data_IF_351728155784
#
_entry.id   IF_351728155784
#
_cell.length_a   1.000
_cell.length_b   1.000
_cell.length_c   1.000
_cell.angle_alpha   90.00
_cell.angle_beta   90.00
_cell.angle_gamma   90.00
#
_symmetry.space_group_name_H-M   'P 1'
#
loop_
_entity.id
_entity.type
_entity.pdbx_description
1 polymer ?
#
# COMPACT_ATOMS: atom_id res chain seq x y z
N UNK A 1 -22.34 24.60 35.43
CA UNK A 1 -21.62 25.54 34.33
C UNK A 1 -21.79 24.82 33.14
N UNK A 2 -22.38 25.47 31.98
CA UNK A 2 -22.56 25.32 30.50
C UNK A 2 -20.96 25.19 29.92
N UNK A 3 -20.60 24.69 28.82
CA UNK A 3 -19.26 23.59 28.07
C UNK A 3 -19.78 25.04 27.22
N UNK A 4 -18.27 25.58 26.34
CA UNK A 4 -18.16 26.47 25.58
C UNK A 4 -16.85 25.86 24.65
N UNK A 5 -17.38 25.56 23.55
CA UNK A 5 -16.26 25.62 21.89
C UNK A 5 -15.19 25.75 22.08
N UNK A 6 -14.24 25.22 23.10
CA UNK A 6 -12.98 26.08 22.89
C UNK A 6 -11.63 25.43 22.79
N UNK A 7 -11.62 23.81 22.82
CA UNK A 7 -10.81 22.70 22.16
C UNK A 7 -10.87 22.68 20.80
N UNK A 8 -9.93 21.51 20.01
CA UNK A 8 -10.20 21.41 18.78
C UNK A 8 -9.86 19.96 18.57
N UNK A 9 -10.58 19.27 17.89
CA UNK A 9 -9.78 17.41 17.93
C UNK A 9 -8.72 17.42 17.48
N UNK A 10 -7.89 16.62 18.52
CA UNK A 10 -6.35 16.38 18.28
C UNK A 10 -5.72 15.01 17.91
N UNK A 11 -5.15 14.73 16.93
CA UNK A 11 -4.74 13.26 16.99
C UNK A 11 -3.51 13.16 18.03
N UNK A 12 -3.48 11.88 18.72
CA UNK A 12 -2.32 11.81 19.55
C UNK A 12 -1.18 11.52 18.87
N UNK A 13 -0.98 11.59 17.54
CA UNK A 13 0.41 11.00 16.80
C UNK A 13 0.42 12.68 16.03
N UNK A 14 1.63 13.15 15.35
CA UNK A 14 1.56 14.17 14.27
C UNK A 14 1.02 13.90 12.94
N UNK A 15 2.09 12.61 13.08
CA UNK A 15 1.99 11.07 11.59
C UNK A 15 1.36 9.96 11.65
N UNK A 16 1.06 9.78 10.79
CA UNK A 16 0.42 8.14 10.96
C UNK A 16 1.44 7.49 9.76
N UNK A 17 1.97 6.33 9.99
CA UNK A 17 2.72 5.39 9.16
C UNK A 17 2.67 4.13 9.30
N UNK A 18 1.78 3.61 8.25
CA UNK A 18 1.41 2.22 8.43
C UNK A 18 1.55 1.20 7.11
N UNK A 19 1.57 -0.10 7.24
CA UNK A 19 1.46 -0.45 5.64
C UNK A 19 0.38 -1.68 5.40
N UNK A 20 0.03 -2.24 4.07
CA UNK A 20 -0.53 -3.09 4.05
C UNK A 20 -0.44 -4.03 2.34
N UNK A 21 -0.09 -5.37 2.59
CA UNK A 21 -0.24 -6.10 1.31
C UNK A 21 -0.60 -5.62 0.18
N UNK A 22 -0.27 -5.36 -0.90
CA UNK A 22 -0.38 -5.31 -2.55
C UNK A 22 -1.54 -6.52 -2.77
N UNK A 23 -1.88 -7.48 -2.40
CA UNK A 23 -3.13 -8.62 -2.37
C UNK A 23 -3.90 -8.92 -1.53
N UNK A 24 -3.84 -7.19 -0.57
CA UNK A 24 -4.90 -7.43 0.76
C UNK A 24 -6.14 -6.87 0.03
N UNK A 25 -7.12 -7.97 0.89
CA UNK A 25 -8.72 -7.84 0.76
C UNK A 25 -9.40 -6.74 1.05
N UNK A 26 -11.14 -6.52 0.69
CA UNK A 26 -11.26 -5.50 1.31
C UNK A 26 -11.48 -6.20 2.74
N UNK A 27 -11.64 -4.98 3.52
CA UNK A 27 -12.03 -4.52 5.30
C UNK A 27 -10.50 -5.17 5.73
N UNK A 28 -9.45 -5.39 5.17
CA UNK A 28 -8.08 -5.95 5.81
C UNK A 28 -7.75 -4.60 6.21
N UNK A 29 -7.08 -4.70 7.75
CA UNK A 29 -6.78 -3.12 8.29
C UNK A 29 -5.38 -2.89 8.12
N UNK A 30 -5.10 -1.56 8.08
CA UNK A 30 -3.45 -1.54 7.94
C UNK A 30 -3.01 -1.41 9.08
N UNK A 31 -1.54 -1.63 8.94
CA UNK A 31 -0.99 -2.10 10.33
C UNK A 31 -0.02 -0.81 10.71
N UNK A 32 -0.42 -0.28 11.59
CA UNK A 32 0.72 1.44 12.37
C UNK A 32 1.70 0.74 12.41
N UNK A 33 2.69 1.32 12.18
CA UNK A 33 4.06 1.54 12.58
C UNK A 33 4.50 2.23 13.80
N UNK A 34 5.92 2.07 14.08
CA UNK A 34 6.26 3.26 15.34
C UNK A 34 5.29 3.77 16.50
N UNK A 35 4.97 2.96 17.09
CA UNK A 35 4.64 2.91 18.33
C UNK A 35 3.09 4.16 17.92
N UNK A 36 2.91 4.20 17.11
CA UNK A 36 1.81 5.14 16.71
C UNK A 36 0.57 5.05 17.74
N UNK A 37 -0.15 6.33 17.78
CA UNK A 37 -0.97 5.94 19.17
C UNK A 37 -2.91 6.79 17.89
N UNK A 38 -3.34 5.51 17.49
CA UNK A 38 -4.23 5.94 16.60
C UNK A 38 -5.29 6.38 16.89
N UNK A 39 -5.73 7.22 17.57
CA UNK A 39 -6.85 8.09 18.75
C UNK A 39 -6.42 9.31 18.37
N UNK A 40 -8.08 9.95 18.05
CA UNK A 40 -8.21 11.45 18.60
C UNK A 40 -8.73 11.84 19.58
N UNK A 41 -8.77 12.77 20.39
CA UNK A 41 -9.65 13.42 21.47
C UNK A 41 -9.70 15.03 21.40
N UNK A 42 -10.87 15.12 22.28
CA UNK A 42 -11.05 16.39 22.13
C UNK A 42 -11.45 16.38 23.86
N UNK A 43 -11.54 17.71 24.29
CA UNK A 43 -11.35 17.92 26.10
C UNK A 43 -12.59 18.61 26.19
N UNK A 44 -13.62 19.06 24.97
CA UNK A 44 -14.93 19.61 24.83
C UNK A 44 -16.02 19.19 25.45
N UNK A 45 -16.79 19.13 25.79
CA UNK A 45 -18.24 18.09 26.30
C UNK A 45 -19.41 18.14 25.58
N UNK A 46 -20.03 16.98 25.66
CA UNK A 46 -20.74 16.63 24.77
C UNK A 46 -20.98 16.96 23.18
N UNK A 47 -22.00 17.55 22.24
CA UNK A 47 -21.53 17.67 21.36
C UNK A 47 -20.42 19.14 20.95
N UNK A 48 -19.87 19.33 21.36
CA UNK A 48 -18.69 20.20 21.02
C UNK A 48 -17.48 19.05 20.89
N UNK A 49 -17.34 18.31 21.89
CA UNK A 49 -16.40 17.46 21.44
C UNK A 49 -16.58 16.52 21.12
N UNK A 50 -17.63 16.63 20.24
CA UNK A 50 -18.04 15.84 19.06
C UNK A 50 -17.58 14.94 17.48
N UNK A 51 -17.17 14.69 16.81
CA UNK A 51 -16.49 14.65 15.35
C UNK A 51 -16.80 13.40 14.94
N UNK A 52 -16.61 14.32 13.34
CA UNK A 52 -16.88 13.06 12.07
C UNK A 52 -15.14 12.98 11.96
N UNK A 53 -14.77 11.71 11.26
CA UNK A 53 -13.46 11.12 11.02
C UNK A 53 -13.79 11.07 9.04
N UNK A 54 -13.03 11.15 8.94
CA UNK A 54 -12.80 11.32 7.25
C UNK A 54 -11.70 11.03 6.57
N UNK A 55 -11.51 10.60 5.62
CA UNK A 55 -9.85 10.10 4.83
C UNK A 55 -10.57 11.27 3.55
N UNK A 56 -8.75 11.98 3.27
CA UNK A 56 -8.71 12.67 1.94
C UNK A 56 -7.81 13.14 1.14
N UNK A 57 -7.99 12.52 0.27
CA UNK A 57 -6.93 12.30 -0.93
C UNK A 57 -6.54 10.65 -1.05
N UNK A 58 -7.16 10.16 -0.55
CA UNK A 58 -7.29 8.57 -0.49
C UNK A 58 -8.05 7.89 -1.82
N UNK A 59 -8.44 8.50 -2.97
CA UNK A 59 -9.55 8.07 -3.98
C UNK A 59 -10.24 6.96 -3.48
N UNK A 60 -10.55 6.67 -2.28
CA UNK A 60 -11.34 5.53 -1.81
C UNK A 60 -11.11 4.65 -1.47
N UNK A 61 -9.65 4.36 -1.67
CA UNK A 61 -8.65 2.73 -1.92
C UNK A 61 -8.93 2.35 0.09
N UNK A 62 -9.07 3.48 0.89
CA UNK A 62 -9.55 3.50 2.12
C UNK A 62 -10.74 3.91 2.95
N UNK A 63 -10.99 3.08 3.95
CA UNK A 63 -12.11 3.35 4.73
C UNK A 63 -11.70 3.85 6.46
N UNK A 64 -11.97 4.27 6.95
CA UNK A 64 -11.72 5.24 8.43
C UNK A 64 -12.94 4.43 9.25
N UNK A 65 -12.80 3.52 10.44
CA UNK A 65 -13.87 3.86 11.83
C UNK A 65 -13.67 3.54 12.95
N UNK A 66 -14.36 4.22 13.98
CA UNK A 66 -15.66 4.74 13.81
C UNK A 66 -15.13 5.63 12.78
N UNK A 67 -16.41 6.57 11.91
CA UNK A 67 -16.49 7.70 11.35
C UNK A 67 -17.02 9.06 12.33
N UNK A 68 -17.33 8.53 13.53
CA UNK A 68 -17.63 9.63 14.39
C UNK A 68 -17.28 9.26 15.72
N UNK A 69 -16.76 10.09 16.57
CA UNK A 69 -16.16 10.17 18.38
C UNK A 69 -16.85 10.88 18.95
N UNK A 70 -16.87 10.81 20.50
CA UNK A 70 -17.11 11.58 21.57
C UNK A 70 -16.15 11.79 21.95
N UNK A 71 -15.41 12.89 22.15
CA UNK A 71 -14.44 13.29 22.89
C UNK A 71 -13.14 12.46 23.26
N UNK A 72 -13.24 11.29 23.24
CA UNK A 72 -12.14 10.28 22.80
C UNK A 72 -12.06 9.30 22.09
N UNK A 73 -12.08 8.61 20.69
CA UNK A 73 -12.11 7.96 19.96
C UNK A 73 -10.50 7.11 19.50
N UNK A 74 -10.77 5.83 19.42
CA UNK A 74 -9.61 4.78 18.71
C UNK A 74 -9.86 4.49 17.19
N UNK A 75 -8.93 4.95 16.11
CA UNK A 75 -9.71 4.52 14.89
C UNK A 75 -9.06 3.35 14.46
N UNK A 76 -9.26 3.07 13.20
CA UNK A 76 -8.36 1.80 12.46
C UNK A 76 -8.98 1.84 10.72
N UNK A 77 -8.34 1.80 10.04
CA UNK A 77 -8.40 2.19 8.44
C UNK A 77 -7.80 0.90 7.94
N UNK A 78 -8.85 0.44 7.01
CA UNK A 78 -9.21 -0.53 6.10
C UNK A 78 -9.16 -0.70 5.10
N UNK A 79 -9.12 -1.44 4.14
CA UNK A 79 -9.35 -1.20 2.44
C UNK A 79 -10.53 -1.08 2.48
N UNK A 80 -10.88 -0.07 1.29
CA UNK A 80 -12.48 -0.61 0.95
C UNK A 80 -12.13 -0.97 -0.20
N UNK A 81 -11.23 -0.37 -1.37
CA UNK A 81 -11.41 -0.73 -2.66
C UNK A 81 -9.43 -1.16 -3.22
N UNK A 82 -8.99 -3.02 -3.02
CA UNK A 82 -7.77 -2.91 -3.30
C UNK A 82 -7.19 -3.09 -4.53
N UNK A 83 -8.18 -2.44 -5.25
CA UNK A 83 -7.71 -2.41 -7.02
C UNK A 83 -6.77 -1.13 -7.43
N UNK A 84 -6.64 -0.41 -6.34
CA UNK A 84 -5.37 0.46 -6.16
C UNK A 84 -4.37 -0.24 -5.85
N UNK A 85 -3.92 -1.29 -4.86
CA UNK A 85 -3.21 -2.26 -4.05
C UNK A 85 -2.26 -2.98 -5.16
N UNK A 86 -1.27 -2.02 -5.72
CA UNK A 86 -0.59 -3.16 -6.59
C UNK A 86 1.01 -2.11 -6.67
N UNK A 87 1.44 -3.28 -5.64
CA UNK A 87 3.50 -2.43 -5.53
C UNK A 87 3.93 -2.28 -7.08
N UNK A 88 3.75 -3.14 -8.21
CA UNK A 88 4.26 -2.92 -9.53
C UNK A 88 3.74 -1.60 -10.00
N UNK A 89 2.94 -0.97 -10.01
CA UNK A 89 2.34 0.70 -9.83
C UNK A 89 2.36 1.46 -8.62
N UNK A 90 2.31 1.49 -7.77
CA UNK A 90 2.15 1.93 -6.64
C UNK A 90 2.75 1.44 -4.86
N UNK A 91 3.88 1.92 -4.78
CA UNK A 91 4.76 1.68 -3.89
C UNK A 91 4.55 2.08 -2.14
N UNK A 92 3.82 3.28 -2.80
CA UNK A 92 3.57 4.56 -1.38
C UNK A 92 1.98 5.31 -1.24
N UNK A 93 1.35 5.45 -1.03
CA UNK A 93 0.44 6.08 -0.81
C UNK A 93 0.62 6.90 0.15
N UNK A 94 0.59 8.73 0.16
CA UNK A 94 -0.38 9.78 0.98
C UNK A 94 -1.54 10.30 0.89
N UNK A 95 -1.92 10.51 1.89
CA UNK A 95 -3.07 10.98 2.07
C UNK A 95 -3.64 11.98 3.42
N UNK A 96 -4.22 12.14 3.97
CA UNK A 96 -4.94 12.90 5.34
C UNK A 96 -6.38 12.55 5.74
N UNK A 97 -5.88 12.10 7.48
CA UNK A 97 -7.09 12.22 8.14
C UNK A 97 -7.64 13.44 8.31
N UNK A 98 -8.85 13.50 8.68
CA UNK A 98 -10.06 14.90 9.32
C UNK A 98 -10.74 14.42 10.26
N UNK A 99 -10.45 14.98 10.99
CA UNK A 99 -11.60 14.88 12.26
C UNK A 99 -11.72 16.41 12.83
N UNK A 100 -12.94 16.25 12.06
CA UNK A 100 -14.17 17.87 12.11
C UNK A 100 -15.40 17.75 13.51
N UNK A 101 -15.58 18.77 13.98
CA UNK A 101 -16.69 18.53 14.62
C UNK A 101 -18.28 19.17 14.11
N UNK A 102 -18.83 18.64 14.63
CA UNK A 102 -20.09 18.16 14.38
C UNK A 102 -21.04 19.78 14.70
N UNK A 103 -20.99 20.57 15.18
CA UNK A 103 -21.44 21.78 15.83
C UNK A 103 -21.58 22.67 14.39
N UNK A 104 -22.54 23.29 14.47
CA UNK A 104 -23.50 23.90 13.30
C UNK A 104 -22.57 25.38 13.21
N UNK A 105 -22.10 25.75 14.56
CA UNK A 105 -21.35 27.14 14.66
C UNK A 105 -19.61 27.18 15.18
N UNK A 106 -19.14 27.89 13.93
CA UNK A 106 -17.75 27.93 14.34
C UNK A 106 -17.27 25.81 14.97
N UNK A 107 -17.33 25.20 13.49
CA UNK A 107 -16.80 23.73 13.96
C UNK A 107 -15.27 24.22 13.39
N UNK A 108 -14.73 23.30 14.64
CA UNK A 108 -13.20 23.32 14.54
C UNK A 108 -12.88 21.88 13.38
N UNK A 109 -11.61 21.94 13.59
CA UNK A 109 -11.26 20.80 12.53
C UNK A 109 -9.94 20.02 12.70
N UNK A 110 -9.17 19.19 12.94
CA UNK A 110 -7.78 18.84 12.48
C UNK A 110 -7.44 18.14 11.51
N UNK A 111 -6.61 17.85 10.91
CA UNK A 111 -5.78 16.98 9.77
C UNK A 111 -4.58 16.89 10.21
N UNK A 112 -4.20 15.01 9.89
CA UNK A 112 -3.13 14.64 10.20
C UNK A 112 -3.17 13.40 9.15
N UNK A 113 -1.40 13.90 8.75
CA UNK A 113 -0.80 13.31 7.16
C UNK A 113 -0.85 11.74 8.03
N UNK A 114 -1.39 10.98 6.89
CA UNK A 114 -1.03 9.09 6.79
C UNK A 114 -0.25 8.83 5.66
N UNK A 115 0.95 8.47 5.70
CA UNK A 115 1.42 7.11 4.88
C UNK A 115 1.27 5.79 4.73
N UNK A 116 1.19 5.15 3.55
CA UNK A 116 0.94 3.54 3.51
C UNK A 116 1.49 2.86 2.88
N UNK A 117 2.92 2.43 2.98
CA UNK A 117 3.26 1.46 2.58
C UNK A 117 2.74 0.12 1.68
N UNK A 118 2.78 -0.20 0.68
CA UNK A 118 2.44 -0.84 -0.06
C UNK A 118 3.55 -2.37 0.44
N UNK A 119 2.98 -3.54 0.24
CA UNK A 119 4.02 -4.31 0.82
C UNK A 119 3.73 -5.41 -0.24
N UNK A 120 5.04 -5.68 -1.56
CA UNK A 120 5.10 -6.71 -2.63
C UNK A 120 5.03 -8.19 -2.29
N UNK A 121 4.36 -9.18 -2.71
CA UNK A 121 4.03 -9.95 -2.74
C UNK A 121 4.49 -10.81 -4.00
N UNK A 122 4.89 -11.85 -4.23
CA UNK A 122 5.53 -12.79 -5.47
C UNK A 122 4.08 -13.50 -6.01
N UNK A 123 3.57 -12.43 -6.86
CA UNK A 123 2.62 -12.41 -7.84
C UNK A 123 2.42 -12.14 -9.12
N UNK A 124 3.72 -12.30 -9.75
CA UNK A 124 4.35 -11.68 -10.99
C UNK A 124 5.07 -13.33 -11.44
N UNK A 125 5.17 -13.42 -12.44
CA UNK A 125 6.00 -14.68 -12.75
C UNK A 125 7.34 -14.19 -14.04
N UNK A 126 8.54 -14.86 -14.11
CA UNK A 126 9.31 -14.56 -15.09
C UNK A 126 8.69 -14.93 -16.22
N UNK A 127 8.92 -14.24 -16.83
CA UNK A 127 8.39 -14.01 -18.38
C UNK A 127 9.66 -14.01 -19.76
N UNK A 128 10.03 -14.57 -20.61
CA UNK A 128 10.75 -14.48 -21.28
C UNK A 128 11.04 -13.41 -22.29
N UNK A 129 12.02 -12.47 -22.28
CA UNK A 129 12.00 -11.25 -23.48
C UNK A 129 11.62 -11.68 -24.62
N UNK A 130 11.71 -13.44 -25.36
CA UNK A 130 11.20 -13.68 -26.94
C UNK A 130 10.67 -14.64 -26.81
N UNK A 131 9.21 -15.44 -27.20
CA UNK A 131 9.06 -16.68 -27.50
C UNK A 131 10.18 -17.71 -28.13
N UNK A 132 10.61 -16.94 -29.19
CA UNK A 132 11.58 -18.02 -30.11
C UNK A 132 13.22 -17.09 -29.99
N UNK A 133 14.07 -17.61 -29.82
CA UNK A 133 15.22 -17.41 -30.02
C UNK A 133 16.42 -18.47 -30.75
N UNK A 134 16.30 -17.77 -32.14
CA UNK A 134 17.02 -18.65 -33.13
C UNK A 134 18.47 -18.08 -33.28
N UNK A 135 19.29 -19.01 -33.42
CA UNK A 135 20.45 -18.66 -33.82
C UNK A 135 21.75 -19.74 -34.37
N UNK A 136 22.14 -18.94 -35.04
CA UNK A 136 22.80 -19.97 -36.40
C UNK A 136 24.27 -20.12 -35.62
N UNK A 137 24.84 -21.38 -35.66
CA UNK A 137 25.73 -21.70 -35.07
C UNK A 137 26.51 -22.35 -36.25
N UNK A 138 27.99 -22.35 -36.08
CA UNK A 138 29.18 -22.77 -37.43
C UNK A 138 29.45 -24.27 -36.60
N UNK A 139 28.98 -25.29 -37.57
CA UNK A 139 29.67 -26.78 -37.40
C UNK A 139 30.70 -26.73 -36.78
N UNK A 140 32.19 -25.94 -37.27
CA UNK A 140 33.12 -26.05 -36.76
C UNK A 140 33.71 -25.17 -35.17
N UNK A 141 32.63 -24.94 -34.93
CA UNK A 141 32.86 -24.10 -33.30
C UNK A 141 33.15 -25.07 -32.32
N UNK A 142 34.21 -24.29 -31.47
CA UNK A 142 35.00 -24.89 -30.30
C UNK A 142 34.22 -25.57 -29.36
N UNK A 143 33.83 -26.33 -28.25
CA UNK A 143 33.38 -26.76 -27.40
C UNK A 143 33.54 -25.67 -26.46
N UNK A 144 32.46 -24.92 -25.08
CA UNK A 144 32.59 -23.66 -24.99
C UNK A 144 32.14 -22.86 -25.16
N UNK A 145 31.84 -22.83 -26.63
CA UNK A 145 30.91 -21.47 -27.65
C UNK A 145 29.73 -21.10 -26.91
N UNK A 146 29.29 -20.02 -26.61
CA UNK A 146 27.59 -19.98 -26.44
C UNK A 146 27.13 -19.64 -27.20
N UNK A 147 25.81 -20.25 -27.57
CA UNK A 147 25.35 -20.69 -28.12
C UNK A 147 24.04 -19.30 -28.75
N UNK A 148 23.42 -19.35 -27.19
CA UNK A 148 22.70 -18.12 -27.58
C UNK A 148 23.05 -17.19 -25.57
N UNK A 149 22.22 -16.44 -25.80
CA UNK A 149 21.29 -15.47 -24.47
C UNK A 149 19.87 -15.42 -24.06
N UNK A 150 19.59 -15.87 -23.36
CA UNK A 150 18.41 -15.72 -23.19
C UNK A 150 17.92 -14.83 -22.10
N UNK A 151 16.49 -13.76 -21.55
CA UNK A 151 16.46 -13.41 -20.82
C UNK A 151 15.09 -13.48 -20.20
N UNK A 152 15.09 -13.46 -18.83
CA UNK A 152 13.43 -13.75 -18.42
C UNK A 152 13.55 -12.40 -17.57
N UNK A 153 12.22 -11.45 -17.28
CA UNK A 153 12.12 -10.59 -16.37
C UNK A 153 10.97 -11.10 -15.74
N UNK A 154 11.02 -10.40 -14.52
CA UNK A 154 9.90 -10.77 -13.06
C UNK A 154 9.76 -9.29 -12.62
N UNK A 155 8.64 -8.43 -12.30
CA UNK A 155 7.87 -7.43 -12.53
C UNK A 155 7.83 -7.37 -10.72
N UNK A 156 7.90 -8.49 -9.92
CA UNK A 156 7.70 -7.99 -8.44
C UNK A 156 9.39 -7.70 -8.15
N UNK A 157 9.26 -7.22 -6.72
CA UNK A 157 10.57 -6.76 -5.85
C UNK A 157 11.20 -7.41 -5.63
N UNK A 158 13.01 -7.57 -5.28
CA UNK A 158 13.96 -7.96 -4.73
C UNK A 158 14.01 -9.15 -5.14
N UNK A 159 14.02 -9.97 -4.71
CA UNK A 159 14.21 -11.88 -4.90
C UNK A 159 12.88 -12.81 -5.41
N UNK A 160 11.67 -11.78 -5.35
CA UNK A 160 10.99 -12.10 -6.27
C UNK A 160 10.82 -11.75 -7.66
N UNK A 161 11.56 -10.55 -7.77
CA UNK A 161 11.38 -10.25 -9.30
C UNK A 161 12.77 -10.73 -9.84
N UNK A 162 13.32 -10.21 -10.97
CA UNK A 162 14.45 -10.32 -11.89
C UNK A 162 15.48 -10.80 -11.37
N UNK A 163 15.74 -10.37 -10.27
CA UNK A 163 17.23 -10.56 -9.65
C UNK A 163 17.08 -12.21 -9.13
N UNK A 164 15.89 -12.64 -8.71
CA UNK A 164 15.45 -13.48 -7.73
C UNK A 164 15.53 -14.75 -9.33
N UNK A 165 15.84 -14.65 -10.36
CA UNK A 165 15.44 -15.59 -11.76
C UNK A 165 16.65 -16.72 -11.79
N UNK A 166 16.24 -17.75 -11.79
CA UNK A 166 17.59 -19.10 -12.26
C UNK A 166 17.06 -19.88 -13.37
N UNK A 167 17.94 -19.77 -14.10
CA UNK A 167 18.22 -20.83 -15.44
C UNK A 167 18.22 -21.50 -14.77
N UNK A 168 18.24 -23.19 -15.06
CA UNK A 168 18.05 -24.56 -14.65
C UNK A 168 18.73 -25.41 -15.71
N UNK A 169 18.09 -25.47 -16.85
CA UNK A 169 18.10 -26.96 -17.45
C UNK A 169 17.02 -26.54 -18.82
N UNK A 170 18.33 -26.74 -20.13
CA UNK A 170 17.48 -26.89 -21.39
C UNK A 170 17.17 -27.92 -21.45
N UNK A 171 15.36 -27.72 -21.67
CA UNK A 171 14.66 -29.44 -22.26
C UNK A 171 14.15 -29.12 -23.33
N UNK A 172 13.80 -29.81 -24.17
CA UNK A 172 13.38 -30.05 -25.52
C UNK A 172 14.10 -31.35 -26.33
N UNK A 173 13.17 -31.48 -27.64
CA UNK A 173 13.86 -32.76 -28.46
C UNK A 173 15.01 -31.68 -29.88
N UNK A 174 16.01 -32.38 -29.95
CA UNK A 174 16.80 -32.08 -31.25
C UNK A 174 15.79 -32.08 -32.09
N UNK A 175 15.56 -31.00 -32.94
CA UNK A 175 15.08 -31.19 -33.84
C UNK A 175 16.09 -31.88 -35.56
N UNK A 176 15.17 -33.51 -35.40
CA UNK A 176 16.04 -33.75 -36.62
C UNK A 176 15.72 -33.12 -37.64
N UNK A 177 17.24 -32.32 -37.94
CA UNK A 177 16.91 -31.59 -39.80
C UNK A 177 17.30 -33.03 -41.07
#
# INVERSE_FOLDING_TARGET
>A
LTDVNDEIPRFRSERYIGEVLENAQQNTPITFLQDAIPEVFDYDQGKNGTFELYLVGDNGVFDVTPFKGINEASFLIRVNDPSFLDYETVTVMNFSLVAKEVVATDPKMSVVPIMVHIKDENDNFPEFTGDLYTVSVHENCGVGTTVAWVQALDQDSDNYGTRGVRYTSLGGSIANL
#
